data_IF_513939041438
#
_entry.id   IF_513939041438
#
_cell.length_a   1.000
_cell.length_b   1.000
_cell.length_c   1.000
_cell.angle_alpha   90.00
_cell.angle_beta   90.00
_cell.angle_gamma   90.00
#
_symmetry.space_group_name_H-M   'P 1'
#
loop_
_entity.id
_entity.type
_entity.pdbx_description
1 polymer ?
#
# COMPACT_ATOMS: atom_id res chain seq x y z
N UNK A 1 -9.92 17.86 26.81
CA UNK A 1 -10.40 16.73 25.78
C UNK A 1 -9.22 16.21 24.95
N UNK A 2 -8.34 15.96 25.69
CA UNK A 2 -7.45 15.01 25.04
C UNK A 2 -6.52 13.83 25.55
N UNK A 3 -7.30 13.51 27.27
CA UNK A 3 -6.94 12.43 27.77
C UNK A 3 -7.62 11.42 27.39
N UNK A 4 -8.90 11.47 26.89
CA UNK A 4 -9.57 9.99 25.96
C UNK A 4 -9.36 10.04 24.59
N UNK A 5 -8.27 10.58 24.32
CA UNK A 5 -7.42 9.99 22.84
C UNK A 5 -6.19 8.94 22.88
N UNK A 6 -5.62 8.96 24.87
CA UNK A 6 -5.02 8.39 24.75
C UNK A 6 -5.15 6.48 25.92
N UNK A 7 -6.47 6.70 25.93
CA UNK A 7 -6.67 5.15 26.63
C UNK A 7 -7.46 4.29 25.30
N UNK A 8 -7.72 5.02 24.44
CA UNK A 8 -8.40 3.74 23.25
C UNK A 8 -7.32 3.18 22.27
N UNK A 9 -5.76 3.75 22.72
CA UNK A 9 -4.54 3.46 21.68
C UNK A 9 -4.26 2.04 22.88
N UNK A 10 -4.52 1.94 23.89
CA UNK A 10 -3.94 0.94 24.80
C UNK A 10 -4.74 -0.66 24.34
N UNK A 11 -6.00 -0.55 23.66
CA UNK A 11 -6.53 -1.64 23.48
C UNK A 11 -6.66 -2.13 21.86
N UNK A 12 -5.44 -1.90 21.03
CA UNK A 12 -5.39 -1.96 19.33
C UNK A 12 -4.73 -3.38 19.98
N UNK A 13 -6.01 -4.51 20.29
CA UNK A 13 -5.31 -6.09 20.43
C UNK A 13 -5.42 -6.31 18.67
N UNK A 14 -6.85 -6.09 17.64
CA UNK A 14 -6.94 -6.10 16.49
C UNK A 14 -6.07 -5.08 16.06
N UNK A 15 -5.54 -5.21 14.12
CA UNK A 15 -5.50 -4.23 14.02
C UNK A 15 -6.10 -2.53 13.53
N UNK A 16 -4.96 -1.75 13.57
CA UNK A 16 -5.62 0.08 13.85
C UNK A 16 -4.76 0.72 13.40
N UNK A 17 -4.86 1.76 13.19
CA UNK A 17 -4.23 2.57 12.96
C UNK A 17 -3.21 3.68 13.61
N UNK A 18 -1.81 2.89 13.68
CA UNK A 18 -0.87 3.01 14.44
C UNK A 18 0.30 2.33 14.27
N UNK A 19 1.55 3.35 14.45
CA UNK A 19 2.85 3.03 14.21
C UNK A 19 3.20 1.38 14.38
N UNK A 20 2.24 0.33 15.50
CA UNK A 20 2.42 -0.63 15.51
C UNK A 20 2.07 -1.35 14.06
N UNK A 21 1.13 -1.17 13.31
CA UNK A 21 0.64 -1.89 12.50
C UNK A 21 1.39 -1.53 11.25
N UNK A 22 0.93 -0.24 11.19
CA UNK A 22 1.68 1.00 9.76
C UNK A 22 2.84 1.52 10.19
N UNK A 23 3.76 0.93 9.85
CA UNK A 23 5.61 0.99 9.96
C UNK A 23 5.74 1.96 9.22
N UNK A 24 5.23 2.35 8.14
CA UNK A 24 5.82 3.12 7.22
C UNK A 24 7.26 3.06 6.78
N UNK A 25 8.00 2.35 7.13
CA UNK A 25 9.32 1.87 6.83
C UNK A 25 9.91 2.04 5.82
N UNK A 26 10.17 3.16 4.92
CA UNK A 26 10.55 3.38 3.76
C UNK A 26 12.34 3.05 3.69
N UNK A 27 12.99 2.66 4.90
CA UNK A 27 14.48 2.69 4.70
C UNK A 27 13.91 0.99 4.30
N UNK A 28 13.77 0.40 5.14
CA UNK A 28 12.96 -1.04 4.39
C UNK A 28 13.43 -1.46 3.25
N UNK A 29 11.98 -0.49 2.63
CA UNK A 29 11.93 -0.62 1.29
C UNK A 29 13.01 -0.49 0.28
N UNK A 30 13.89 0.72 0.46
CA UNK A 30 15.11 0.99 -0.12
C UNK A 30 15.94 -0.15 0.02
N UNK A 31 16.19 -0.38 0.88
CA UNK A 31 16.94 -1.65 0.83
C UNK A 31 16.82 -2.90 0.51
N UNK A 32 15.23 -3.06 0.66
CA UNK A 32 14.62 -4.31 -0.69
C UNK A 32 14.60 -3.92 -1.96
N UNK A 33 14.20 -2.61 -2.42
CA UNK A 33 14.79 -2.56 -4.17
C UNK A 33 16.02 -2.55 -4.05
N UNK A 34 16.71 -1.90 -3.59
CA UNK A 34 18.23 -1.70 -4.28
C UNK A 34 18.66 -3.46 -4.67
N UNK A 35 18.54 -4.04 -3.31
CA UNK A 35 19.25 -5.75 -3.48
C UNK A 35 18.34 -6.78 -4.33
N UNK A 36 17.43 -6.34 -4.49
CA UNK A 36 16.43 -7.19 -5.03
C UNK A 36 16.01 -7.26 -6.52
N UNK A 37 15.28 -5.56 -6.80
CA UNK A 37 14.89 -5.18 -7.81
C UNK A 37 16.11 -5.08 -9.12
N UNK A 38 16.52 -6.09 -9.68
CA UNK A 38 17.40 -6.09 -10.51
C UNK A 38 17.17 -5.60 -11.93
N UNK A 39 18.06 -4.55 -12.61
CA UNK A 39 17.48 -4.12 -13.95
C UNK A 39 16.77 -3.01 -14.12
N UNK A 40 15.76 -2.37 -13.07
CA UNK A 40 15.47 -1.04 -12.74
C UNK A 40 15.57 -0.09 -12.48
N UNK A 41 16.91 0.55 -12.23
CA UNK A 41 17.10 1.87 -11.78
C UNK A 41 15.99 3.01 -11.82
N UNK A 42 15.14 3.15 -12.70
CA UNK A 42 14.49 4.35 -13.07
C UNK A 42 13.11 3.89 -11.85
N UNK A 43 12.96 2.64 -12.30
CA UNK A 43 11.56 2.35 -11.29
C UNK A 43 11.91 2.65 -9.89
N UNK A 44 12.89 2.14 -9.87
CA UNK A 44 13.28 1.90 -7.85
C UNK A 44 13.29 3.23 -7.79
N UNK A 45 14.41 4.34 -8.10
CA UNK A 45 14.64 5.89 -7.88
C UNK A 45 12.97 6.48 -7.81
N UNK A 46 12.24 6.19 -9.23
CA UNK A 46 10.65 6.91 -9.12
C UNK A 46 10.15 6.55 -7.48
N UNK A 47 10.25 5.20 -7.30
CA UNK A 47 9.37 4.76 -6.19
C UNK A 47 9.54 5.33 -4.85
N UNK A 48 10.38 4.95 -4.72
CA UNK A 48 11.14 5.20 -3.69
C UNK A 48 10.97 6.90 -3.41
N UNK A 49 11.87 7.71 -3.97
CA UNK A 49 11.37 8.91 -3.84
C UNK A 49 9.71 9.31 -3.79
N UNK A 50 8.99 9.02 -4.62
CA UNK A 50 7.69 9.08 -4.29
C UNK A 50 6.86 8.30 -3.06
N UNK A 51 6.99 7.37 -2.67
CA UNK A 51 6.44 6.66 -1.56
C UNK A 51 7.26 7.47 -0.77
N UNK A 52 8.36 7.77 -0.50
CA UNK A 52 9.37 8.58 0.89
C UNK A 52 8.76 10.47 1.24
N UNK A 53 8.18 10.99 -0.13
CA UNK A 53 7.70 12.23 -0.28
C UNK A 53 6.33 11.81 0.33
N UNK A 54 5.43 10.95 0.08
CA UNK A 54 4.21 10.82 0.93
C UNK A 54 4.15 10.29 1.98
N UNK A 55 4.59 9.81 2.30
CA UNK A 55 4.56 9.32 3.85
C UNK A 55 5.21 10.15 4.77
N UNK A 56 5.76 11.18 4.02
CA UNK A 56 6.38 11.70 5.04
C UNK A 56 5.61 13.50 5.08
N UNK A 57 4.57 13.75 4.56
CA UNK A 57 3.68 14.52 4.59
C UNK A 57 2.57 13.87 5.37
N UNK A 58 2.14 14.49 6.72
CA UNK A 58 1.06 13.81 7.52
C UNK A 58 0.04 13.93 7.27
N UNK A 59 -0.38 15.42 6.19
CA UNK A 59 -1.50 15.65 5.22
C UNK A 59 -1.30 15.80 4.29
N UNK A 60 -1.06 14.73 3.04
CA UNK A 60 -1.32 15.39 1.81
C UNK A 60 -2.58 15.66 1.09
N UNK A 61 -2.40 16.72 0.37
CA UNK A 61 -3.74 17.51 -0.37
C UNK A 61 -4.56 15.98 -1.14
N UNK A 62 -3.64 14.93 -1.67
CA UNK A 62 -4.12 13.87 -2.81
C UNK A 62 -3.42 12.73 -2.73
N UNK A 63 -4.01 11.91 -2.25
CA UNK A 63 -3.20 10.45 -2.33
C UNK A 63 -2.71 10.52 -3.45
N UNK A 64 -1.33 9.56 -3.04
CA UNK A 64 -0.21 9.01 -3.93
C UNK A 64 -0.86 8.01 -4.79
N UNK A 65 -0.73 8.15 -6.37
CA UNK A 65 -1.05 7.19 -7.36
C UNK A 65 0.13 6.36 -8.49
N UNK A 66 0.32 4.97 -8.17
CA UNK A 66 1.42 4.77 -8.69
C UNK A 66 1.14 4.01 -10.81
N UNK A 67 1.34 4.09 -11.74
CA UNK A 67 0.90 3.24 -12.57
C UNK A 67 2.03 2.55 -13.31
N UNK A 68 2.20 0.89 -12.79
CA UNK A 68 3.65 0.46 -13.18
C UNK A 68 3.13 -0.52 -14.84
N UNK A 69 3.72 0.21 -15.55
CA UNK A 69 3.75 -0.88 -17.14
C UNK A 69 5.22 -1.14 -17.74
N UNK A 70 4.50 -2.25 -18.46
CA UNK A 70 5.95 -3.17 -18.93
C UNK A 70 5.51 -4.66 -19.34
N UNK A 71 6.42 -5.18 -19.83
CA UNK A 71 6.30 -6.60 -20.41
C UNK A 71 6.12 -7.37 -18.86
N UNK A 72 5.73 -8.78 -19.11
CA UNK A 72 5.28 -9.75 -18.12
C UNK A 72 6.42 -10.35 -17.29
N UNK A 73 6.79 -10.64 -16.37
CA UNK A 73 8.00 -10.99 -15.59
C UNK A 73 8.94 -9.67 -15.03
N UNK A 74 8.69 -8.49 -15.48
CA UNK A 74 9.94 -7.18 -15.53
C UNK A 74 9.40 -7.16 -13.67
N UNK A 75 8.91 -7.38 -12.70
CA UNK A 75 9.25 -6.97 -11.79
C UNK A 75 7.96 -6.31 -11.07
N UNK A 76 6.56 -5.64 -11.60
CA UNK A 76 5.60 -4.91 -11.40
C UNK A 76 5.04 -5.39 -10.04
N UNK A 77 4.30 -6.69 -9.99
CA UNK A 77 4.10 -7.23 -8.44
C UNK A 77 5.44 -7.29 -6.96
N UNK A 78 5.81 -8.05 -8.20
CA UNK A 78 7.30 -7.66 -7.15
C UNK A 78 7.62 -6.42 -6.22
N UNK A 79 7.75 -5.20 -7.17
CA UNK A 79 7.76 -3.96 -6.01
C UNK A 79 6.51 -3.44 -5.79
N UNK A 80 5.12 -3.96 -5.84
CA UNK A 80 4.03 -3.71 -4.92
C UNK A 80 4.14 -4.60 -3.95
N UNK A 81 4.62 -5.76 -3.69
CA UNK A 81 4.86 -6.46 -2.73
C UNK A 81 5.89 -6.22 -1.53
N UNK A 82 6.80 -5.67 -1.74
CA UNK A 82 7.88 -5.25 -1.22
C UNK A 82 7.82 -3.43 -0.82
N UNK A 83 6.83 -2.70 -1.49
CA UNK A 83 5.90 -1.48 -1.23
C UNK A 83 4.78 -1.84 -0.24
N UNK A 84 4.27 -3.09 -0.21
CA UNK A 84 3.09 -3.65 0.72
C UNK A 84 3.70 -4.08 2.09
N UNK A 85 4.46 -4.63 2.06
CA UNK A 85 5.56 -5.12 3.49
C UNK A 85 5.79 -4.47 4.02
N UNK A 86 6.99 -3.56 3.53
CA UNK A 86 7.76 -2.35 4.47
C UNK A 86 6.68 -1.26 5.06
N UNK A 87 5.17 -1.01 4.23
CA UNK A 87 4.52 0.03 4.81
C UNK A 87 3.63 -0.61 6.27
N UNK A 88 2.90 -2.04 5.82
CA UNK A 88 2.31 -2.53 6.56
C UNK A 88 2.37 -3.89 7.21
N UNK A 89 2.50 -3.98 8.58
CA UNK A 89 3.00 -5.20 9.35
C UNK A 89 2.68 -6.31 8.69
N UNK A 90 1.06 -6.39 8.74
CA UNK A 90 0.73 -7.77 7.79
C UNK A 90 0.39 -7.47 6.47
N UNK A 91 1.41 -6.86 6.47
CA UNK A 91 1.26 -6.97 4.02
C UNK A 91 0.43 -7.01 3.63
N UNK A 92 -0.12 -7.54 2.65
CA UNK A 92 -1.25 -8.20 1.99
C UNK A 92 -2.08 -8.63 3.15
N UNK A 93 -1.98 -9.11 4.20
CA UNK A 93 -3.08 -9.59 5.45
C UNK A 93 -3.84 -8.67 6.01
N UNK A 94 -3.17 -7.24 5.73
CA UNK A 94 -3.64 -6.07 6.43
C UNK A 94 -5.02 -5.44 6.38
N UNK A 95 -5.86 -4.97 6.97
CA UNK A 95 -7.03 -4.69 6.72
C UNK A 95 -7.44 -3.74 5.47
N UNK A 96 -5.60 -2.74 5.69
CA UNK A 96 -5.66 -1.67 5.28
C UNK A 96 -4.91 -2.03 4.25
N UNK A 97 -4.76 -2.98 3.07
CA UNK A 97 -4.34 -3.40 2.20
C UNK A 97 -5.95 -4.49 1.22
N UNK A 98 -5.67 -3.93 -0.17
CA UNK A 98 -6.59 -4.57 -0.73
C UNK A 98 -5.87 -4.91 -2.68
N UNK A 99 -5.72 -6.30 -2.35
CA UNK A 99 -5.98 -6.70 -4.26
C UNK A 99 -6.83 -7.48 -4.59
N UNK A 100 -6.84 -6.48 -5.78
CA UNK A 100 -7.72 -6.61 -6.90
C UNK A 100 -6.75 -7.13 -8.15
N UNK A 101 -7.52 -8.63 -7.93
CA UNK A 101 -6.93 -9.38 -9.40
C UNK A 101 -8.41 -9.65 -9.85
N UNK A 102 -8.03 -8.86 -11.64
CA UNK A 102 -9.32 -8.56 -12.75
C UNK A 102 -9.83 -10.07 -13.02
N UNK A 103 -9.31 -11.10 -13.24
CA UNK A 103 -9.98 -12.68 -13.18
C UNK A 103 -10.42 -13.28 -12.76
N UNK A 104 -10.44 -12.67 -11.29
CA UNK A 104 -10.81 -13.29 -9.94
C UNK A 104 -12.22 -12.46 -9.32
N UNK A 105 -12.22 -11.23 -9.28
CA UNK A 105 -12.65 -10.10 -8.40
C UNK A 105 -13.79 -9.48 -9.40
N UNK A 106 -13.48 -9.52 -10.83
CA UNK A 106 -14.02 -8.71 -11.87
C UNK A 106 -14.53 -9.64 -13.14
N UNK A 107 -15.25 -10.88 -12.33
CA UNK A 107 -15.32 -11.71 -13.89
C UNK A 107 -16.47 -11.77 -14.37
N UNK A 108 -17.47 -10.97 -14.02
CA UNK A 108 -18.44 -10.38 -14.96
C UNK A 108 -18.53 -8.92 -15.80
N UNK A 109 -19.35 -9.61 -16.65
CA UNK A 109 -19.38 -8.28 -17.89
C UNK A 109 -20.52 -7.58 -18.33
N UNK A 110 -21.75 -8.70 -17.68
CA UNK A 110 -22.96 -7.93 -17.77
C UNK A 110 -23.00 -6.83 -17.04
N UNK A 111 -24.07 -5.65 -17.98
CA UNK A 111 -23.77 -4.35 -16.84
C UNK A 111 -24.80 -4.42 -15.68
N UNK A 112 -25.27 -4.88 -15.44
CA UNK A 112 -26.42 -5.40 -14.35
C UNK A 112 -25.13 -6.06 -13.17
N UNK A 113 -24.04 -6.81 -13.24
CA UNK A 113 -22.94 -6.77 -12.17
C UNK A 113 -22.14 -5.59 -12.41
N UNK A 114 -21.60 -5.36 -13.54
CA UNK A 114 -20.56 -4.29 -13.70
C UNK A 114 -21.11 -3.79 -12.38
N UNK A 115 -22.18 -2.64 -12.32
CA UNK A 115 -22.49 -1.29 -11.83
C UNK A 115 -22.66 -1.50 -9.90
N UNK A 116 -22.32 -3.05 -9.54
CA UNK A 116 -22.07 -3.56 -7.88
C UNK A 116 -20.73 -3.22 -7.81
N UNK A 117 -19.59 -2.77 -8.66
CA UNK A 117 -17.96 -2.91 -8.70
C UNK A 117 -17.91 -1.38 -8.00
N UNK A 118 -18.48 -0.98 -6.90
CA UNK A 118 -18.22 -0.05 -5.91
C UNK A 118 -17.53 -0.14 -5.03
N UNK A 119 -16.46 0.50 -4.90
CA UNK A 119 -15.43 0.34 -3.37
C UNK A 119 -15.33 1.60 -2.83
N UNK A 120 -15.57 1.19 -1.12
CA UNK A 120 -15.33 2.60 -0.32
C UNK A 120 -13.97 2.17 0.11
N UNK A 121 -12.95 2.97 0.69
CA UNK A 121 -11.69 2.48 1.35
C UNK A 121 -11.46 3.42 2.08
N UNK A 122 -11.81 2.82 3.70
CA UNK A 122 -10.98 3.11 4.95
C UNK A 122 -9.88 3.19 5.56
N UNK A 123 -9.66 4.99 4.84
CA UNK A 123 -7.55 5.29 5.08
C UNK A 123 -7.71 5.12 6.46
N UNK A 124 -6.35 4.81 6.86
CA UNK A 124 -5.88 5.48 8.37
C UNK A 124 -5.13 6.64 7.55
#
# INVERSE_FOLDING_TARGET
>A
MVLLRSIFDMFCIMECCSNHWIKNDVKELDLRLKSQLIGQPLAYDLILRSIKSHTSNLNPSKSLVLSLHGGTGTGKNFVAKHIVESLYREGYKSKYVRLYVVSRDFMHHDPAHISQYKFSFDAC
#
